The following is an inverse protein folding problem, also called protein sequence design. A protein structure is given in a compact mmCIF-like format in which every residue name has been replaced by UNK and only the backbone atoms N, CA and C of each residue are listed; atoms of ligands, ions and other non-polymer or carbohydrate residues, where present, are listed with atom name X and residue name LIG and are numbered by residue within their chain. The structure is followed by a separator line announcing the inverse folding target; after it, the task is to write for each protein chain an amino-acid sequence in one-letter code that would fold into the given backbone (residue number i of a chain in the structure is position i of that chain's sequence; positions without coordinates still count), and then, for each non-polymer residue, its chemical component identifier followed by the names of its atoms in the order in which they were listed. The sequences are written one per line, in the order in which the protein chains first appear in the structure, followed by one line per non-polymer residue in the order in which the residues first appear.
data_IF_482362975873
#
_entry.id   IF_482362975873
#
_cell.length_a   1.000
_cell.length_b   1.000
_cell.length_c   1.000
_cell.angle_alpha   90.00
_cell.angle_beta   90.00
_cell.angle_gamma   90.00
#
_symmetry.space_group_name_H-M   'P 1'
#
loop_
_entity.id
_entity.type
_entity.pdbx_description
1 polymer ?
#
# COMPACT_ATOMS: atom_id res chain seq x y z
N UNK A 1 9.07 45.53 -19.17
CA UNK A 1 8.66 44.60 -18.25
C UNK A 1 8.49 43.18 -19.02
N UNK A 2 9.33 42.17 -19.23
CA UNK A 2 9.62 41.34 -20.15
C UNK A 2 9.17 39.88 -18.69
N UNK A 3 7.91 39.48 -19.13
CA UNK A 3 7.37 38.69 -17.67
C UNK A 3 8.21 37.12 -18.93
N UNK A 4 9.11 36.47 -18.44
CA UNK A 4 9.82 35.15 -18.61
C UNK A 4 8.50 34.10 -17.91
N UNK A 5 7.79 33.48 -18.78
CA UNK A 5 7.19 32.29 -18.48
C UNK A 5 8.04 30.83 -18.17
N UNK A 6 8.38 31.06 -16.82
CA UNK A 6 8.86 29.60 -16.73
C UNK A 6 8.05 28.37 -16.81
N UNK A 7 8.13 27.56 -17.93
CA UNK A 7 7.38 26.17 -17.80
C UNK A 7 8.58 25.43 -16.98
N UNK A 8 7.60 25.26 -15.95
CA UNK A 8 8.48 24.37 -14.57
C UNK A 8 7.52 22.74 -15.99
N UNK A 9 8.65 22.07 -16.16
CA UNK A 9 8.65 20.60 -16.77
C UNK A 9 8.51 19.96 -15.91
N UNK A 10 7.11 19.46 -15.01
CA UNK A 10 6.95 18.37 -14.44
C UNK A 10 7.52 17.46 -15.18
N UNK A 11 8.66 16.40 -14.23
CA UNK A 11 9.11 15.50 -14.97
C UNK A 11 8.21 14.36 -14.70
N UNK A 12 7.47 13.71 -15.77
CA UNK A 12 6.70 12.61 -15.47
C UNK A 12 6.98 11.49 -14.53
N UNK A 13 6.73 11.63 -13.23
CA UNK A 13 6.76 11.14 -12.58
C UNK A 13 6.39 9.04 -12.79
N UNK A 14 7.27 8.52 -13.03
CA UNK A 14 7.04 7.36 -14.08
C UNK A 14 6.21 6.26 -12.60
N UNK A 15 4.97 6.57 -13.32
CA UNK A 15 3.47 5.74 -12.72
C UNK A 15 4.18 3.89 -12.19
N UNK A 16 4.33 3.74 -10.81
CA UNK A 16 4.64 2.65 -10.55
C UNK A 16 3.62 1.45 -11.41
N UNK A 17 3.88 0.83 -11.99
CA UNK A 17 3.31 -0.53 -12.26
C UNK A 17 2.99 -1.52 -11.33
N UNK A 18 1.62 -2.15 -11.01
CA UNK A 18 1.14 -2.93 -10.54
C UNK A 18 1.25 -4.29 -11.02
N UNK A 19 1.34 -5.57 -10.44
CA UNK A 19 1.45 -6.59 -10.79
C UNK A 19 0.33 -6.66 -11.12
N UNK A 20 0.04 -6.89 -12.51
CA UNK A 20 -1.59 -7.00 -13.56
C UNK A 20 -1.39 -6.00 -14.42
N UNK A 21 -0.70 -4.49 -14.07
CA UNK A 21 -0.91 -3.63 -15.08
C UNK A 21 -0.39 -3.57 -15.92
N UNK A 22 0.96 -4.66 -16.31
CA UNK A 22 1.20 -4.51 -17.93
C UNK A 22 1.89 -5.94 -17.54
N UNK A 23 1.96 -6.71 -18.58
CA UNK A 23 2.96 -7.72 -18.62
C UNK A 23 4.41 -7.87 -18.50
N UNK A 24 4.44 -8.66 -17.37
CA UNK A 24 5.78 -9.26 -17.17
C UNK A 24 6.75 -10.17 -17.94
N UNK A 25 8.13 -9.92 -18.20
CA UNK A 25 8.76 -10.91 -18.81
C UNK A 25 10.43 -10.75 -18.09
N UNK A 26 11.18 -11.70 -18.45
CA UNK A 26 12.43 -11.57 -18.22
C UNK A 26 13.12 -10.22 -18.56
N UNK A 27 13.69 -9.54 -17.54
CA UNK A 27 14.59 -8.20 -17.98
C UNK A 27 13.50 -7.41 -17.76
N UNK A 28 12.15 -7.47 -17.07
CA UNK A 28 11.68 -6.28 -16.53
C UNK A 28 12.12 -6.09 -15.35
N UNK A 29 11.90 -4.58 -15.11
CA UNK A 29 12.02 -4.34 -13.39
C UNK A 29 11.24 -3.29 -13.05
N UNK A 30 11.04 -2.61 -11.50
CA UNK A 30 9.86 -2.50 -10.96
C UNK A 30 9.50 -2.90 -9.93
N UNK A 31 8.69 -2.11 -9.92
CA UNK A 31 7.57 -2.61 -8.80
C UNK A 31 6.75 -3.81 -8.55
N UNK A 32 6.11 -3.38 -9.39
CA UNK A 32 5.07 -4.67 -9.74
C UNK A 32 6.08 -6.23 -9.92
N UNK A 33 7.45 -5.74 -10.17
CA UNK A 33 8.12 -7.61 -9.90
C UNK A 33 8.46 -7.45 -8.73
N UNK A 34 8.94 -6.65 -7.78
CA UNK A 34 8.69 -6.97 -6.33
C UNK A 34 7.36 -7.86 -6.22
N UNK A 35 6.37 -7.06 -6.55
CA UNK A 35 5.04 -7.59 -6.04
C UNK A 35 5.03 -9.15 -6.34
N UNK A 36 5.39 -9.67 -7.68
CA UNK A 36 5.39 -11.00 -7.95
C UNK A 36 6.64 -11.82 -7.55
N UNK A 37 7.61 -10.95 -7.33
CA UNK A 37 8.61 -12.41 -6.96
C UNK A 37 8.37 -12.60 -5.22
N UNK A 38 7.81 -11.75 -4.41
CA UNK A 38 6.93 -12.09 -2.79
C UNK A 38 5.63 -12.96 -2.38
N UNK A 39 4.65 -12.51 -3.77
CA UNK A 39 3.45 -13.61 -4.01
C UNK A 39 3.97 -15.13 -4.14
N UNK A 40 5.27 -14.96 -5.30
CA UNK A 40 5.28 -16.55 -5.69
C UNK A 40 5.79 -17.25 -4.56
N UNK A 41 6.97 -16.12 -3.59
CA UNK A 41 7.48 -16.87 -2.67
C UNK A 41 6.68 -17.06 -1.56
N UNK A 42 5.92 -16.10 -1.27
CA UNK A 42 4.76 -16.66 -0.30
C UNK A 42 3.83 -18.25 -0.64
N UNK A 43 3.81 -18.44 -1.78
CA UNK A 43 3.23 -19.17 -2.75
C UNK A 43 4.18 -20.22 -2.65
N UNK A 44 5.42 -20.73 -2.09
CA UNK A 44 6.62 -21.46 -1.89
C UNK A 44 8.00 -21.75 -2.81
N UNK A 45 7.11 -20.67 -4.36
CA UNK A 45 8.15 -20.77 -5.50
C UNK A 45 9.29 -20.12 -5.37
N UNK A 46 10.40 -20.75 -5.46
CA UNK A 46 11.69 -20.02 -5.28
C UNK A 46 12.08 -19.18 -6.54
N UNK A 47 12.18 -17.73 -5.97
CA UNK A 47 12.05 -16.26 -6.78
C UNK A 47 13.78 -15.29 -6.60
N UNK A 48 14.43 -16.02 -5.74
CA UNK A 48 15.77 -15.35 -4.99
C UNK A 48 15.15 -14.23 -4.27
N UNK A 49 16.11 -13.52 -4.34
CA UNK A 49 15.61 -11.97 -3.31
C UNK A 49 14.43 -11.11 -4.23
N UNK A 50 13.76 -10.65 -3.68
CA UNK A 50 12.46 -9.71 -4.03
C UNK A 50 13.25 -8.66 -4.85
N UNK A 51 14.16 -8.12 -5.53
CA UNK A 51 15.03 -7.29 -5.90
C UNK A 51 14.57 -6.47 -6.92
N UNK A 52 13.09 -6.57 -7.66
CA UNK A 52 12.48 -5.99 -8.60
C UNK A 52 13.17 -6.21 -10.12
N UNK A 53 14.08 -7.01 -9.83
CA UNK A 53 14.11 -7.33 -10.94
C UNK A 53 14.20 -8.96 -11.74
N UNK A 54 13.36 -9.05 -12.77
CA UNK A 54 13.24 -10.18 -13.43
C UNK A 54 14.07 -10.98 -14.45
N UNK A 55 14.54 -11.40 -13.10
CA UNK A 55 15.93 -12.24 -13.57
C UNK A 55 15.47 -14.38 -13.39
N UNK A 56 16.40 -14.71 -14.04
CA UNK A 56 16.17 -16.11 -13.98
C UNK A 56 15.56 -16.78 -13.27
N UNK A 57 15.83 -16.82 -11.68
CA UNK A 57 15.03 -17.25 -11.11
C UNK A 57 13.68 -16.73 -10.67
N UNK A 58 13.62 -15.30 -11.18
CA UNK A 58 11.69 -15.52 -11.09
C UNK A 58 11.34 -15.70 -12.28
N UNK A 59 12.20 -16.05 -13.25
CA UNK A 59 11.28 -16.52 -14.69
C UNK A 59 11.24 -17.86 -14.47
N UNK A 60 11.61 -19.24 -13.78
CA UNK A 60 11.76 -20.24 -13.42
C UNK A 60 10.34 -20.46 -12.14
N UNK A 61 10.55 -19.36 -10.99
CA UNK A 61 9.11 -19.22 -10.53
C UNK A 61 7.92 -19.18 -11.54
N UNK A 62 7.81 -18.59 -12.11
CA UNK A 62 6.57 -18.19 -13.10
C UNK A 62 6.61 -18.89 -13.99
N UNK A 63 7.13 -20.23 -14.49
CA UNK A 63 7.27 -21.11 -14.90
C UNK A 63 6.77 -22.26 -14.05
N UNK A 64 7.37 -22.31 -13.49
CA UNK A 64 6.41 -23.85 -12.15
C UNK A 64 5.35 -23.24 -11.52
N UNK A 65 5.08 -22.28 -11.16
CA UNK A 65 3.71 -21.89 -11.06
C UNK A 65 2.68 -21.94 -12.30
N UNK A 66 2.82 -21.59 -13.22
CA UNK A 66 2.25 -21.64 -14.41
C UNK A 66 1.59 -23.32 -14.39
N UNK A 67 3.02 -23.98 -15.12
CA UNK A 67 2.87 -25.57 -14.75
C UNK A 67 2.12 -26.27 -13.67
N UNK A 68 1.92 -25.68 -12.42
CA UNK A 68 1.59 -26.15 -11.24
C UNK A 68 0.00 -25.50 -11.26
N UNK A 69 -0.61 -24.83 -11.78
CA UNK A 69 -1.98 -24.08 -12.44
C UNK A 69 -2.74 -24.89 -14.23
N UNK A 70 -1.98 -25.41 -14.67
CA UNK A 70 -2.76 -25.44 -15.67
C UNK A 70 -2.79 -24.92 -16.76
N UNK A 71 -1.35 -23.38 -16.25
CA UNK A 71 -1.41 -22.56 -17.63
C UNK A 71 -0.34 -22.85 -18.40
N UNK A 72 -0.41 -22.40 -19.41
CA UNK A 72 0.56 -22.03 -20.69
C UNK A 72 1.98 -21.40 -19.93
N UNK A 73 3.07 -22.61 -20.16
CA UNK A 73 3.95 -22.21 -19.71
C UNK A 73 5.40 -21.88 -20.31
N UNK A 74 4.95 -20.33 -20.81
CA UNK A 74 6.06 -19.22 -21.18
C UNK A 74 6.98 -18.44 -20.27
N UNK A 75 6.75 -18.27 -19.16
CA UNK A 75 7.27 -17.61 -18.22
C UNK A 75 6.95 -16.16 -18.39
N UNK A 76 5.95 -15.72 -18.97
CA UNK A 76 5.47 -14.42 -19.08
C UNK A 76 4.14 -14.21 -17.69
N UNK A 77 4.11 -13.15 -17.05
CA UNK A 77 3.05 -12.58 -16.25
C UNK A 77 2.48 -11.57 -17.06
N UNK A 78 1.30 -12.57 -17.66
CA UNK A 78 0.24 -11.90 -18.68
C UNK A 78 -1.07 -11.05 -16.98
N UNK A 79 -2.20 -10.41 -17.88
CA UNK A 79 -3.03 -10.44 -16.46
C UNK A 79 -3.45 -12.11 -16.16
N UNK A 80 -3.65 -12.69 -16.88
CA UNK A 80 -4.31 -13.74 -16.24
C UNK A 80 -3.59 -14.72 -15.24
N UNK A 81 -2.42 -14.94 -15.47
CA UNK A 81 -1.11 -15.30 -14.46
C UNK A 81 -1.09 -14.23 -12.97
N UNK A 82 -1.09 -13.28 -13.30
CA UNK A 82 -0.96 -12.35 -12.21
C UNK A 82 -2.29 -12.56 -11.34
N UNK A 83 -3.61 -12.22 -11.97
CA UNK A 83 -4.64 -12.37 -10.99
C UNK A 83 -4.95 -13.35 -10.24
N UNK A 84 -4.49 -15.28 -10.90
CA UNK A 84 -4.67 -16.14 -10.26
C UNK A 84 -3.22 -16.63 -9.39
N UNK A 85 -2.12 -15.96 -9.59
CA UNK A 85 -1.27 -15.59 -8.32
C UNK A 85 -1.82 -14.76 -7.02
N UNK A 86 -2.50 -13.35 -6.93
CA UNK A 86 -2.85 -12.85 -6.57
C UNK A 86 -4.48 -13.08 -5.81
N UNK A 87 -4.98 -14.23 -6.44
CA UNK A 87 -5.59 -15.30 -6.07
C UNK A 87 -5.48 -16.17 -4.82
N UNK A 88 -4.54 -16.69 -5.47
CA UNK A 88 -3.64 -18.21 -4.35
C UNK A 88 -2.98 -17.44 -3.25
N UNK A 89 -2.40 -16.02 -3.29
CA UNK A 89 -2.00 -15.18 -2.24
C UNK A 89 -2.98 -15.16 -0.76
N UNK A 90 -4.32 -15.02 -1.59
CA UNK A 90 -5.59 -14.54 -1.07
C UNK A 90 -6.08 -16.02 -0.04
N UNK A 91 -5.36 -17.21 -0.34
CA UNK A 91 -6.17 -18.22 0.32
C UNK A 91 -7.34 -18.59 -0.97
N UNK A 92 -7.58 -18.53 -2.08
CA UNK A 92 -7.94 -20.06 -2.29
C UNK A 92 -9.48 -19.12 -3.06
N UNK A 93 -10.06 -18.10 -2.12
CA UNK A 93 -10.79 -17.48 -2.65
C UNK A 93 -10.93 -16.89 -3.83
N UNK A 94 -11.69 -16.98 -4.82
CA UNK A 94 -11.77 -15.84 -5.75
C UNK A 94 -12.21 -14.85 -5.38
N UNK A 95 -11.17 -13.39 -6.14
CA UNK A 95 -11.58 -11.95 -5.75
C UNK A 95 -12.57 -11.51 -5.92
N UNK A 96 -13.65 -11.85 -5.31
CA UNK A 96 -14.88 -11.49 -4.69
C UNK A 96 -14.43 -10.67 -3.63
N UNK A 97 -13.82 -10.00 -3.57
CA UNK A 97 -13.99 -8.72 -2.37
C UNK A 97 -14.68 -9.33 -1.43
N UNK A 98 -13.91 -10.05 -0.64
CA UNK A 98 -15.35 -10.64 0.65
C UNK A 98 -15.22 -8.91 1.15
N UNK A 99 -15.98 -8.19 0.83
CA UNK A 99 -16.43 -6.78 1.15
C UNK A 99 -16.69 -7.14 2.92
N UNK A 100 -15.79 -6.39 3.09
CA UNK A 100 -15.68 -5.94 5.01
C UNK A 100 -16.48 -4.74 5.01
N UNK A 101 -17.79 -4.92 5.23
CA UNK A 101 -18.32 -3.65 5.30
C UNK A 101 -18.17 -3.20 6.31
N UNK A 102 -17.26 -2.59 6.44
CA UNK A 102 -16.92 -1.47 7.67
C UNK A 102 -18.62 -0.10 8.37
N UNK A 103 -18.14 -0.13 9.76
CA UNK A 103 -19.59 0.71 9.99
C UNK A 103 -19.11 2.51 9.81
N UNK A 104 -17.88 2.32 9.04
CA UNK A 104 -17.77 3.72 8.45
C UNK A 104 -17.75 3.76 7.48
N UNK A 105 -19.16 3.82 6.87
CA UNK A 105 -20.00 3.98 5.23
C UNK A 105 -19.67 2.83 4.71
N UNK A 106 -20.47 2.95 3.31
CA UNK A 106 -20.07 1.56 2.54
C UNK A 106 -19.01 1.35 1.76
N UNK A 107 -17.89 1.21 2.68
CA UNK A 107 -16.72 0.75 2.22
C UNK A 107 -16.20 -0.70 1.77
N UNK A 108 -16.11 -1.06 0.96
CA UNK A 108 -15.81 -2.35 0.74
C UNK A 108 -14.23 -2.85 0.63
N UNK A 109 -13.32 -3.20 1.80
CA UNK A 109 -12.31 -3.60 1.81
C UNK A 109 -12.09 -5.27 1.91
N UNK A 110 -10.78 -5.89 0.73
CA UNK A 110 -10.68 -7.17 1.10
C UNK A 110 -9.15 -7.33 1.81
N UNK A 111 -9.34 -8.50 2.17
CA UNK A 111 -7.73 -8.79 3.05
C UNK A 111 -6.61 -8.21 2.60
N UNK A 112 -6.08 -7.77 1.50
CA UNK A 112 -5.27 -7.11 1.10
C UNK A 112 -5.02 -5.49 1.43
N UNK A 113 -6.15 -4.91 1.10
CA UNK A 113 -6.14 -3.82 1.61
C UNK A 113 -6.54 -3.80 2.93
N UNK A 114 -6.62 -4.70 4.42
CA UNK A 114 -6.35 -4.54 5.33
C UNK A 114 -4.82 -4.98 5.98
N UNK A 115 -4.21 -6.02 4.73
CA UNK A 115 -2.84 -6.04 4.98
C UNK A 115 -1.99 -4.93 5.46
N UNK A 116 -2.10 -4.68 3.44
CA UNK A 116 -1.80 -2.90 3.56
C UNK A 116 -1.70 -1.98 4.42
N UNK A 117 -2.90 -1.66 5.09
CA UNK A 117 -3.20 -0.60 6.05
C UNK A 117 -2.68 -1.46 7.52
N UNK A 118 -2.88 -2.32 7.55
CA UNK A 118 -1.96 -2.88 8.53
C UNK A 118 -0.12 -2.39 8.55
N UNK A 119 0.47 -2.77 7.51
CA UNK A 119 2.10 -2.10 7.33
C UNK A 119 2.00 -0.90 7.29
N UNK A 120 0.82 -0.38 7.01
CA UNK A 120 1.33 1.36 7.24
C UNK A 120 1.26 1.98 8.74
N UNK A 121 0.04 1.15 8.95
CA UNK A 121 -0.27 1.61 10.46
C UNK A 121 1.30 0.90 11.59
N UNK A 122 2.21 -0.14 11.00
CA UNK A 122 3.40 -0.71 11.46
C UNK A 122 4.14 0.15 11.56
N UNK A 123 4.34 0.32 10.50
CA UNK A 123 5.82 1.85 9.12
C UNK A 123 5.46 3.03 10.59
N UNK A 124 4.15 3.35 10.73
CA UNK A 124 4.11 4.98 11.04
C UNK A 124 4.24 5.25 12.53
N UNK A 125 3.67 4.04 13.31
CA UNK A 125 3.13 4.45 14.78
C UNK A 125 3.62 2.98 15.45
N UNK A 126 4.71 2.28 14.43
CA UNK A 126 5.23 0.90 15.78
C UNK A 126 5.82 2.05 16.85
N UNK A 127 5.19 1.10 18.23
CA UNK A 127 6.19 2.04 19.50
C UNK A 127 5.28 3.17 19.76
N UNK A 128 4.47 3.61 19.50
CA UNK A 128 3.20 4.48 19.65
C UNK A 128 2.34 3.87 20.18
N UNK A 129 1.44 4.57 20.95
CA UNK A 129 0.11 4.09 22.08
C UNK A 129 -0.98 3.37 20.75
N UNK A 130 -1.47 2.19 21.39
CA UNK A 130 -2.52 2.06 20.63
C UNK A 130 -3.46 3.11 20.32
N UNK A 131 -3.96 3.71 21.02
CA UNK A 131 -4.87 5.01 20.58
C UNK A 131 -3.68 5.75 19.22
N UNK A 132 -2.44 5.96 19.34
CA UNK A 132 -1.89 6.67 17.95
C UNK A 132 -2.07 5.20 16.64
N UNK A 133 -1.99 4.17 17.15
CA UNK A 133 -1.98 3.27 15.91
C UNK A 133 -3.68 3.52 15.13
N UNK A 134 -4.41 3.20 16.09
CA UNK A 134 -5.79 3.60 15.58
C UNK A 134 -5.94 4.60 15.07
N UNK A 135 -5.43 6.01 15.07
CA UNK A 135 -5.45 7.36 14.86
C UNK A 135 -4.77 7.13 13.49
N UNK A 136 -3.71 6.51 13.43
CA UNK A 136 -2.99 6.25 11.36
C UNK A 136 -3.90 5.74 10.63
N UNK A 137 -4.37 5.07 11.64
CA UNK A 137 -5.27 3.76 10.66
C UNK A 137 -6.63 4.63 9.91
N UNK A 138 -7.17 5.40 11.04
CA UNK A 138 -8.36 6.18 10.80
C UNK A 138 -8.26 7.28 10.10
N UNK A 139 -6.90 7.89 9.54
CA UNK A 139 -6.35 9.17 8.58
C UNK A 139 -6.70 8.04 7.22
N UNK A 140 -6.22 6.96 7.04
CA UNK A 140 -5.66 6.11 5.69
C UNK A 140 -7.48 6.07 5.31
N UNK A 141 -8.03 5.64 6.31
CA UNK A 141 -9.76 5.50 5.91
C UNK A 141 -10.15 6.87 5.55
N UNK A 142 -10.13 7.90 6.15
CA UNK A 142 -10.59 9.41 5.91
C UNK A 142 -10.15 9.58 4.86
N UNK A 143 -8.96 9.86 4.46
CA UNK A 143 -8.60 10.65 2.75
C UNK A 143 -9.56 9.25 2.14
N UNK A 144 -9.43 7.81 2.44
CA UNK A 144 -10.15 6.90 1.29
C UNK A 144 -12.02 7.42 1.50
N UNK A 145 -12.17 7.84 2.33
CA UNK A 145 -13.60 8.66 2.57
C UNK A 145 -14.14 9.82 1.71
N UNK A 146 -12.36 10.23 1.79
CA UNK A 146 -12.80 11.97 0.91
C UNK A 146 -12.93 12.01 -0.46
N UNK A 147 -12.01 10.77 -0.92
CA UNK A 147 -12.55 10.71 -2.59
C UNK A 147 -10.88 11.59 -2.85
N UNK A 148 -10.79 12.34 -1.77
CA UNK A 148 -9.44 13.88 -2.35
C UNK A 148 -8.11 12.76 -2.64
N UNK A 149 -7.85 11.60 -2.32
CA UNK A 149 -6.74 11.11 -2.27
C UNK A 149 -6.68 9.67 -3.24
N UNK A 150 -7.73 9.15 -3.46
CA UNK A 150 -8.10 8.63 -4.60
C UNK A 150 -9.33 7.47 -3.98
N UNK A 151 -9.66 6.72 -4.66
CA UNK A 151 -11.04 5.55 -4.57
C UNK A 151 -10.20 4.37 -4.05
N UNK A 152 -9.49 3.81 -4.14
CA UNK A 152 -8.70 2.55 -3.62
C UNK A 152 -7.96 2.73 -2.58
N UNK A 153 -7.72 1.75 -1.35
CA UNK A 153 -6.52 1.91 -0.38
C UNK A 153 -5.29 2.24 -0.93
N UNK A 154 -4.99 1.31 -1.74
CA UNK A 154 -3.32 1.27 -2.53
C UNK A 154 -3.59 3.16 -3.19
N UNK A 155 -4.37 3.67 -3.87
CA UNK A 155 -4.22 4.70 -4.16
C UNK A 155 -3.76 6.30 -2.84
N UNK A 156 -4.40 6.01 -1.73
CA UNK A 156 -4.30 6.67 -0.41
C UNK A 156 -2.64 6.32 -0.16
N UNK A 157 -2.30 5.02 0.42
CA UNK A 157 -1.24 4.36 0.79
C UNK A 157 -0.24 4.52 -0.10
N UNK A 158 0.02 4.42 -1.34
CA UNK A 158 0.83 4.58 -2.70
C UNK A 158 1.15 6.25 -3.11
N UNK A 159 0.42 7.30 -2.32
CA UNK A 159 0.40 8.29 -2.54
C UNK A 159 1.89 9.04 -2.71
N UNK A 160 2.50 9.46 -3.31
CA UNK A 160 3.81 9.97 -3.13
C UNK A 160 3.65 10.97 -1.79
N UNK A 161 5.35 10.37 -0.86
CA UNK A 161 5.23 10.86 0.44
C UNK A 161 4.10 10.94 1.99
N UNK A 162 3.14 10.08 1.11
CA UNK A 162 1.85 10.09 1.94
C UNK A 162 2.22 9.20 3.82
N UNK A 163 3.28 8.32 3.49
CA UNK A 163 3.19 7.41 4.43
C UNK A 163 5.11 6.94 4.07
N UNK A 164 5.67 7.51 4.89
CA UNK A 164 7.66 7.31 5.08
C UNK A 164 7.93 5.44 5.10
N UNK A 165 6.68 4.51 5.63
CA UNK A 165 7.02 3.29 5.44
C UNK A 165 7.04 2.80 3.94
N UNK A 166 6.06 3.21 3.06
CA UNK A 166 5.86 2.65 1.56
C UNK A 166 7.58 3.05 1.11
N UNK A 167 8.25 4.26 1.44
CA UNK A 167 9.37 5.02 0.73
C UNK A 167 10.75 4.40 1.27
N UNK A 168 10.96 4.07 2.58
CA UNK A 168 11.66 3.60 3.60
C UNK A 168 12.00 2.08 3.55
N UNK A 169 11.10 1.23 2.55
CA UNK A 169 11.14 -0.11 1.83
C UNK A 169 10.50 -0.82 3.49
N UNK A 170 10.40 -0.31 4.61
CA UNK A 170 9.98 -1.07 5.92
C UNK A 170 8.31 -1.30 5.61
N UNK A 171 7.69 -0.64 4.86
CA UNK A 171 6.12 -0.87 3.87
C UNK A 171 5.73 -2.74 4.33
N UNK A 172 7.41 -3.21 4.17
CA UNK A 172 7.16 -4.79 3.72
C UNK A 172 7.52 -5.74 4.55
N UNK A 173 7.51 -5.20 6.38
CA UNK A 173 7.58 -5.52 7.14
C UNK A 173 6.40 -6.46 7.61
N UNK A 174 6.77 -7.99 8.20
CA UNK A 174 5.50 -8.20 8.70
C UNK A 174 5.00 -7.40 9.77
N UNK A 175 3.26 -6.57 9.51
CA UNK A 175 2.75 -5.90 10.65
C UNK A 175 2.48 -7.27 12.11
N UNK A 176 2.87 -5.77 13.01
CA UNK A 176 2.70 -6.90 14.48
C UNK A 176 1.38 -7.10 14.88
N UNK A 177 0.86 -7.48 15.60
CA UNK A 177 -0.76 -8.46 15.89
C UNK A 177 -1.35 -6.83 16.37
N UNK A 178 -0.76 -5.68 17.30
CA UNK A 178 -1.42 -4.17 17.19
C UNK A 178 -2.00 -3.25 16.35
N UNK A 179 -0.51 -3.30 15.01
CA UNK A 179 -1.04 -2.84 13.76
C UNK A 179 -2.48 -3.56 13.40
N UNK A 180 -2.56 -4.57 13.28
CA UNK A 180 -4.25 -5.34 12.71
C UNK A 180 -5.29 -5.18 13.67
N UNK A 181 -4.88 -5.24 14.86
CA UNK A 181 -5.88 -4.77 15.98
C UNK A 181 -6.03 -3.19 16.20
N UNK A 182 -5.68 -2.19 16.18
CA UNK A 182 -5.73 -1.07 15.48
C UNK A 182 -6.51 -0.70 14.30
N UNK A 183 -5.85 -1.23 13.28
CA UNK A 183 -6.70 -1.48 12.25
C UNK A 183 -8.20 -2.01 12.23
N UNK A 184 -8.09 -3.02 12.48
CA UNK A 184 -9.90 -3.44 12.90
C UNK A 184 -10.82 -2.48 13.99
N UNK A 185 -9.78 -1.86 15.07
CA UNK A 185 -10.32 -0.87 15.77
C UNK A 185 -11.07 0.39 14.99
N UNK A 186 -10.23 1.20 14.35
CA UNK A 186 -10.67 1.64 12.92
C UNK A 186 -11.58 1.53 11.95
N UNK A 187 -11.91 0.10 11.57
CA UNK A 187 -12.70 -0.23 10.51
C UNK A 187 -13.77 -0.52 11.85
N UNK A 188 -14.19 -0.70 12.72
CA UNK A 188 -15.64 -1.26 13.52
C UNK A 188 -15.75 0.38 13.78
N UNK A 189 -15.46 1.54 13.37
CA UNK A 189 -15.57 2.93 13.39
C UNK A 189 -15.04 3.82 14.81
N UNK A 190 -13.90 3.51 15.18
CA UNK A 190 -13.28 4.43 16.28
C UNK A 190 -12.22 5.34 15.34
N UNK A 191 -12.34 6.61 15.36
CA UNK A 191 -11.39 7.42 14.58
C UNK A 191 -11.17 8.59 16.40
N UNK A 192 -9.72 8.25 16.61
CA UNK A 192 -9.39 9.44 17.74
C UNK A 192 -8.82 10.31 17.07
N UNK A 193 -8.69 10.51 15.82
CA UNK A 193 -7.95 11.85 15.03
C UNK A 193 -9.40 12.85 14.82
N UNK A 194 -10.32 12.37 15.01
CA UNK A 194 -11.66 13.34 15.22
C UNK A 194 -11.94 13.85 13.50
N UNK A 195 -11.70 12.91 12.44
CA UNK A 195 -11.54 13.03 10.78
C UNK A 195 -10.39 13.88 10.46
N UNK A 196 -9.20 13.62 10.85
CA UNK A 196 -7.86 13.74 10.05
C UNK A 196 -7.62 13.61 8.86
N UNK A 197 -7.57 14.21 7.87
CA UNK A 197 -6.63 13.73 6.74
C UNK A 197 -5.08 14.06 6.90
N UNK A 198 -4.68 14.52 7.97
CA UNK A 198 -3.33 14.87 8.02
C UNK A 198 -2.46 14.44 9.40
N UNK A 199 -1.51 14.21 9.22
CA UNK A 199 -0.64 14.18 10.45
C UNK A 199 1.09 14.12 10.35
N UNK A 200 1.92 14.76 11.30
CA UNK A 200 3.23 14.59 11.20
C UNK A 200 4.11 14.48 12.45
N UNK A 201 5.36 14.12 12.49
CA UNK A 201 5.58 14.48 14.15
C UNK A 201 6.45 15.76 13.93
N UNK A 202 5.92 16.80 15.31
CA UNK A 202 6.06 18.23 15.36
C UNK A 202 7.45 18.14 15.43
N UNK A 203 8.39 17.28 15.92
CA UNK A 203 9.91 17.39 16.31
C UNK A 203 10.60 17.34 14.79
N UNK A 204 10.50 16.89 13.76
CA UNK A 204 11.18 16.42 12.61
C UNK A 204 10.53 16.92 11.45
N UNK A 205 8.91 17.51 11.52
CA UNK A 205 8.30 18.19 10.34
C UNK A 205 9.24 19.39 9.91
N UNK A 206 9.42 19.50 9.08
CA UNK A 206 9.89 21.08 8.85
C UNK A 206 9.09 21.60 7.44
N UNK A 207 8.44 21.26 6.91
CA UNK A 207 7.20 21.60 6.12
C UNK A 207 6.35 23.02 6.17
N UNK A 208 6.89 24.04 5.83
CA UNK A 208 5.61 25.41 5.91
C UNK A 208 3.90 25.10 5.65
N UNK A 209 3.81 24.39 4.76
CA UNK A 209 2.40 23.85 4.33
C UNK A 209 1.62 22.54 5.50
N UNK A 210 2.76 21.96 5.65
CA UNK A 210 1.89 20.95 6.66
C UNK A 210 1.42 21.92 8.18
N UNK A 211 2.41 22.65 8.32
CA UNK A 211 2.29 23.78 9.59
C UNK A 211 0.85 24.97 9.28
N UNK A 212 0.78 24.99 8.39
CA UNK A 212 -0.64 25.27 8.06
C UNK A 212 -1.62 25.21 8.15
N UNK A 213 -1.78 23.68 8.11
CA UNK A 213 -3.10 22.84 8.25
C UNK A 213 -3.79 23.18 9.72
N UNK A 214 -5.15 23.08 9.85
CA UNK A 214 -6.17 23.20 11.00
C UNK A 214 -5.67 21.96 11.63
N UNK A 215 -4.68 22.42 12.67
CA UNK A 215 -4.71 21.57 14.12
C UNK A 215 -6.18 21.12 14.50
N UNK A 216 -5.98 19.76 14.96
CA UNK A 216 -7.23 19.04 15.78
C UNK A 216 -6.79 18.58 17.30
N UNK A 217 -5.48 17.84 17.40
CA UNK A 217 -5.01 17.40 18.73
C UNK A 217 -3.25 16.54 18.49
N UNK A 218 -2.90 16.81 19.31
CA UNK A 218 -1.72 15.59 19.31
C UNK A 218 -2.01 14.20 20.25
N UNK A 219 -1.46 12.85 19.46
CA UNK A 219 -1.95 12.17 20.35
C UNK A 219 -0.48 11.03 19.87
N UNK A 220 0.11 10.84 20.90
CA UNK A 220 1.68 10.53 21.26
C UNK A 220 2.64 11.35 20.20
N UNK A 221 3.36 10.93 19.65
CA UNK A 221 4.22 12.00 18.70
C UNK A 221 3.69 12.65 17.52
N UNK A 222 2.30 12.39 17.40
CA UNK A 222 1.97 13.24 15.90
C UNK A 222 0.78 13.65 16.38
N UNK A 223 1.04 15.30 15.46
CA UNK A 223 -0.20 15.89 15.51
C UNK A 223 -0.87 15.47 14.28
N UNK A 224 -2.23 15.68 14.58
CA UNK A 224 -3.25 15.56 13.32
C UNK A 224 -4.49 16.65 13.12
N UNK A 225 -4.34 16.68 11.96
CA UNK A 225 -5.28 18.32 11.33
C UNK A 225 -6.09 18.28 10.08
N UNK A 226 -7.11 18.43 10.11
CA UNK A 226 -7.60 18.71 8.60
C UNK A 226 -7.06 19.22 7.47
#
# INVERSE_FOLDING_TARGET
MFSVLTILTVPALHAEAYLGDRTLKYGASGYDVIQLQKNLSYLGYQVGKADGKFGWQTQQAVKNFQWNNGQKVDGIVGRQTASLIIQQVSGGQAVRPRAVTTSRGNLTLSRQDIYDLARVVHGEARGESFLGQVAVAAVVLNRLQSGQFGNTIQDVIFQPWAFTAVHDKQFYLEPDATSYQAVQAALSGADPSDGALYYWNPRTATSKWIWSRPIIKQIGQHVFAY
#
